data_IF_742252658500
#
_entry.id   IF_742252658500
#
_cell.length_a   1.000
_cell.length_b   1.000
_cell.length_c   1.000
_cell.angle_alpha   90.00
_cell.angle_beta   90.00
_cell.angle_gamma   90.00
#
_symmetry.space_group_name_H-M   'P 1'
#
loop_
_entity.id
_entity.type
_entity.pdbx_description
1 polymer ?
#
# COMPACT_ATOMS: atom_id res chain seq x y z
N UNK A 1 1.94 -36.75 -5.32
CA UNK A 1 0.61 -36.34 -6.83
C UNK A 1 1.55 -35.69 -7.12
N UNK A 2 2.26 -35.23 -8.30
CA UNK A 2 2.70 -34.47 -9.47
C UNK A 2 1.75 -32.83 -9.56
N UNK A 3 2.34 -31.75 -9.31
CA UNK A 3 1.55 -30.49 -9.03
C UNK A 3 1.70 -30.34 -10.38
N UNK A 4 0.71 -30.94 -10.80
CA UNK A 4 0.31 -30.05 -12.60
C UNK A 4 -0.47 -28.63 -12.83
N UNK A 5 -0.67 -28.03 -11.80
CA UNK A 5 -1.01 -27.05 -11.65
C UNK A 5 -0.08 -25.84 -11.98
N UNK A 6 0.99 -26.07 -12.40
CA UNK A 6 2.21 -25.09 -12.39
C UNK A 6 2.06 -24.56 -13.71
N UNK A 7 2.23 -25.73 -14.54
CA UNK A 7 2.34 -25.32 -15.86
C UNK A 7 1.20 -25.28 -16.58
N UNK A 8 1.38 -24.15 -17.59
CA UNK A 8 0.55 -23.99 -19.33
C UNK A 8 0.55 -25.08 -20.00
N UNK A 9 1.24 -25.78 -19.94
CA UNK A 9 1.27 -26.91 -20.75
C UNK A 9 1.82 -27.99 -20.23
N UNK A 10 0.87 -29.20 -19.79
CA UNK A 10 1.83 -30.47 -19.14
C UNK A 10 2.57 -31.41 -20.12
N UNK A 11 2.48 -31.68 -21.29
CA UNK A 11 2.99 -32.58 -22.18
C UNK A 11 4.08 -32.12 -22.24
N UNK A 12 4.45 -31.14 -21.89
CA UNK A 12 6.05 -29.88 -22.59
C UNK A 12 6.28 -29.97 -21.53
N UNK A 13 6.13 -29.36 -20.28
CA UNK A 13 6.20 -28.88 -18.81
C UNK A 13 6.51 -27.44 -19.00
N UNK A 14 6.19 -27.07 -20.09
CA UNK A 14 6.23 -25.80 -20.63
C UNK A 14 5.22 -24.28 -20.34
N UNK A 15 6.08 -23.64 -19.70
CA UNK A 15 5.27 -22.20 -19.38
C UNK A 15 4.90 -22.59 -18.02
N UNK A 16 5.95 -22.64 -17.19
CA UNK A 16 5.48 -22.72 -15.59
C UNK A 16 5.10 -21.47 -15.19
N UNK A 17 4.61 -21.57 -13.99
CA UNK A 17 3.66 -20.61 -13.16
C UNK A 17 2.75 -19.54 -14.01
N UNK A 18 2.34 -20.52 -15.48
CA UNK A 18 1.02 -19.02 -16.40
C UNK A 18 -0.03 -20.02 -16.69
N UNK A 19 -0.23 -20.87 -15.36
CA UNK A 19 -1.48 -21.57 -15.47
C UNK A 19 -2.93 -20.12 -15.21
N UNK A 20 -3.76 -19.99 -16.08
CA UNK A 20 -5.05 -19.25 -15.80
C UNK A 20 -5.54 -18.81 -14.28
N UNK A 21 -5.16 -20.04 -13.71
CA UNK A 21 -5.71 -20.29 -11.93
C UNK A 21 -4.91 -19.08 -11.39
N UNK A 22 -3.64 -19.41 -11.72
CA UNK A 22 -2.63 -18.28 -11.13
C UNK A 22 -2.72 -16.83 -11.12
N UNK A 23 -3.17 -16.51 -12.33
CA UNK A 23 -3.41 -14.59 -12.81
C UNK A 23 -4.71 -14.67 -11.69
N UNK A 24 -5.68 -15.44 -12.24
CA UNK A 24 -7.23 -15.47 -11.64
C UNK A 24 -7.22 -15.54 -10.14
N UNK A 25 -6.57 -16.15 -8.99
CA UNK A 25 -5.84 -16.06 -7.68
C UNK A 25 -5.53 -14.66 -7.61
N UNK A 26 -4.60 -14.08 -8.41
CA UNK A 26 -4.12 -13.20 -7.82
C UNK A 26 -4.79 -12.24 -8.09
N UNK A 27 -5.89 -11.81 -9.22
CA UNK A 27 -6.89 -10.79 -9.34
C UNK A 27 -8.06 -10.71 -7.80
N UNK A 28 -8.15 -12.15 -7.69
CA UNK A 28 -9.54 -12.44 -6.63
C UNK A 28 -8.95 -11.70 -5.24
N UNK A 29 -7.71 -11.63 -4.95
CA UNK A 29 -6.55 -11.68 -3.68
C UNK A 29 -6.43 -10.22 -3.71
N UNK A 30 -6.25 -9.38 -4.43
CA UNK A 30 -5.04 -7.92 -4.59
C UNK A 30 -6.20 -7.01 -5.31
N UNK A 31 -6.96 -7.32 -6.65
CA UNK A 31 -7.01 -6.29 -7.56
C UNK A 31 -8.81 -6.61 -7.86
N UNK A 32 -9.48 -7.39 -7.00
CA UNK A 32 -10.97 -7.08 -7.06
C UNK A 32 -11.49 -5.90 -6.81
N UNK A 33 -11.00 -4.63 -6.37
CA UNK A 33 -11.97 -3.64 -6.46
C UNK A 33 -10.35 -2.29 -5.91
N UNK A 34 -11.30 -1.40 -6.56
CA UNK A 34 -10.28 -0.53 -6.11
C UNK A 34 -9.72 0.01 -4.93
N UNK A 35 -10.32 -0.72 -3.51
CA UNK A 35 -9.43 -0.22 -2.43
C UNK A 35 -8.92 -1.57 -2.06
N UNK A 36 -8.89 -2.63 -2.97
CA UNK A 36 -7.89 -3.84 -2.51
C UNK A 36 -6.37 -3.15 -2.24
N UNK A 37 -5.61 -4.03 -1.76
CA UNK A 37 -4.17 -3.58 -1.29
C UNK A 37 -3.18 -3.80 -2.48
N UNK A 38 -3.78 -4.35 -3.71
CA UNK A 38 -3.15 -4.44 -5.12
C UNK A 38 -3.18 -3.09 -5.63
N UNK A 39 -3.90 -2.50 -5.54
CA UNK A 39 -4.01 -0.98 -5.96
C UNK A 39 -3.85 -0.29 -5.12
N UNK A 40 -4.15 -0.01 -4.02
CA UNK A 40 -3.21 0.74 -3.08
C UNK A 40 -2.10 0.92 -2.78
N UNK A 41 -1.81 0.03 -2.88
CA UNK A 41 0.11 0.10 -2.44
C UNK A 41 0.28 -0.81 -3.58
N UNK A 42 0.51 -0.05 -4.65
CA UNK A 42 0.55 -0.77 -5.99
C UNK A 42 1.98 -0.39 -6.50
N UNK A 43 2.57 0.38 -5.73
CA UNK A 43 4.62 0.45 -6.38
C UNK A 43 4.96 -1.14 -5.43
N UNK A 44 4.27 -1.49 -4.58
CA UNK A 44 5.04 -2.87 -3.77
C UNK A 44 4.34 -4.24 -4.22
N UNK A 45 3.63 -3.82 -5.51
CA UNK A 45 2.91 -5.01 -6.40
C UNK A 45 3.16 -5.01 -8.01
N UNK A 46 4.31 -3.77 -8.42
CA UNK A 46 4.83 -3.66 -9.77
C UNK A 46 6.22 -3.93 -9.74
N UNK A 47 7.09 -5.05 -10.17
CA UNK A 47 6.31 -6.12 -10.78
C UNK A 47 5.54 -7.03 -9.34
N UNK A 48 4.08 -8.12 -9.51
CA UNK A 48 3.97 -8.79 -8.70
C UNK A 48 5.27 -9.49 -8.07
N UNK A 49 5.31 -9.53 -6.44
CA UNK A 49 5.89 -10.22 -5.54
C UNK A 49 6.47 -11.66 -5.37
N UNK A 50 7.33 -12.21 -5.53
CA UNK A 50 7.52 -13.77 -5.26
C UNK A 50 7.15 -14.47 -3.89
N UNK A 51 6.92 -13.43 -3.23
CA UNK A 51 5.99 -13.92 -1.89
C UNK A 51 4.68 -13.73 -1.95
N UNK A 52 4.41 -12.73 -3.14
CA UNK A 52 2.67 -13.01 -3.08
C UNK A 52 2.11 -14.13 -4.07
N UNK A 53 3.43 -14.68 -4.99
CA UNK A 53 2.74 -15.31 -6.12
C UNK A 53 3.05 -16.92 -4.90
N UNK A 54 4.20 -17.11 -3.76
CA UNK A 54 3.82 -18.20 -3.51
C UNK A 54 2.92 -18.71 -2.72
N UNK A 55 2.19 -17.13 -2.00
CA UNK A 55 1.14 -17.24 -1.19
C UNK A 55 -0.45 -17.76 -2.18
N UNK A 56 -0.51 -17.76 -3.68
CA UNK A 56 -1.42 -17.52 -4.21
C UNK A 56 -1.09 -19.41 -4.77
N UNK A 57 0.28 -19.59 -4.88
CA UNK A 57 0.18 -21.01 -5.17
C UNK A 57 0.11 -22.02 -3.91
N UNK A 58 0.45 -22.16 -2.50
CA UNK A 58 0.00 -21.82 -1.37
C UNK A 58 -1.23 -22.17 -1.23
N UNK A 59 -2.24 -21.21 -1.71
CA UNK A 59 -3.81 -21.42 -1.46
C UNK A 59 -4.24 -22.50 -2.52
N UNK A 60 -3.69 -22.37 -3.88
CA UNK A 60 -4.54 -23.28 -4.63
C UNK A 60 -4.04 -25.21 -4.54
N UNK A 61 -2.78 -25.07 -3.62
CA UNK A 61 -2.41 -26.01 -3.15
C UNK A 61 -3.45 -26.29 -2.44
N UNK A 62 -3.13 -25.69 -1.08
CA UNK A 62 -4.32 -26.19 -0.07
C UNK A 62 -6.17 -26.29 -0.74
N UNK A 63 -6.92 -25.61 -1.21
CA UNK A 63 -7.63 -25.94 -2.53
C UNK A 63 -7.84 -27.18 -3.05
N UNK A 64 -6.89 -27.76 -3.84
CA UNK A 64 -6.76 -28.90 -4.09
C UNK A 64 -6.56 -30.45 -2.97
N UNK A 65 -5.97 -30.06 -2.07
CA UNK A 65 -6.07 -31.04 -0.67
C UNK A 65 -7.50 -31.35 -0.45
N UNK A 66 -7.83 -29.93 -0.22
CA UNK A 66 -10.12 -30.12 0.21
C UNK A 66 -10.54 -30.81 -0.51
N UNK A 67 -10.27 -31.38 -1.93
CA UNK A 67 -10.72 -32.47 -2.76
C UNK A 67 -9.96 -33.25 -3.00
N UNK A 68 -8.81 -33.94 -2.62
CA UNK A 68 -7.92 -35.07 -2.48
C UNK A 68 -8.81 -36.42 -2.29
N UNK A 69 -9.15 -36.34 -1.44
CA UNK A 69 -10.25 -37.96 -1.60
C UNK A 69 -11.05 -38.06 -1.95
N UNK A 70 -11.81 -37.33 -3.22
CA UNK A 70 -13.12 -37.08 -3.98
C UNK A 70 -13.92 -36.68 -3.60
N UNK A 71 -13.90 -36.01 -2.15
CA UNK A 71 -15.28 -35.43 -1.56
C UNK A 71 -14.37 -34.01 -0.89
N UNK A 72 -15.48 -33.32 -0.79
CA UNK A 72 -15.12 -31.66 -0.72
C UNK A 72 -14.99 -31.85 1.03
N UNK A 73 -13.40 -31.47 1.63
CA UNK A 73 -13.30 -31.40 3.22
C UNK A 73 -13.16 -30.16 3.21
N UNK A 74 -14.08 -29.24 3.81
CA UNK A 74 -13.57 -27.88 4.70
C UNK A 74 -12.66 -27.49 5.19
N UNK A 75 -10.98 -27.10 5.20
CA UNK A 75 -9.98 -26.87 5.61
C UNK A 75 -10.07 -25.44 5.95
N UNK A 76 -9.01 -25.11 6.95
CA UNK A 76 -8.72 -23.69 6.78
C UNK A 76 -7.19 -23.37 6.80
N UNK A 77 -7.26 -22.50 5.91
CA UNK A 77 -5.45 -22.13 5.46
C UNK A 77 -5.04 -21.42 6.71
N UNK A 78 -3.85 -21.87 7.25
CA UNK A 78 -3.39 -21.17 8.56
C UNK A 78 -1.90 -21.47 8.89
N UNK A 79 -0.85 -20.57 9.30
CA UNK A 79 0.22 -20.49 8.68
C UNK A 79 1.01 -21.85 9.53
N UNK A 80 0.43 -22.36 10.90
CA UNK A 80 1.22 -23.61 11.35
C UNK A 80 1.12 -25.01 10.18
N UNK A 81 0.28 -25.31 10.06
CA UNK A 81 -0.16 -26.16 8.76
C UNK A 81 0.52 -26.25 7.54
N UNK A 82 -0.12 -24.71 7.04
CA UNK A 82 0.47 -24.46 5.48
C UNK A 82 1.83 -24.00 4.86
N UNK A 83 2.77 -23.96 6.04
CA UNK A 83 4.16 -22.80 6.05
C UNK A 83 5.23 -23.56 5.49
N UNK A 84 5.05 -24.97 5.63
CA UNK A 84 5.88 -26.02 4.60
C UNK A 84 5.71 -25.63 3.60
N UNK A 85 4.24 -25.47 3.16
CA UNK A 85 3.99 -25.49 1.75
C UNK A 85 4.93 -24.02 1.27
N UNK A 86 4.30 -23.32 1.56
CA UNK A 86 4.75 -21.94 1.23
C UNK A 86 6.36 -21.44 1.27
N UNK A 87 6.95 -21.93 1.95
CA UNK A 87 8.22 -21.95 2.23
C UNK A 87 9.15 -22.66 0.83
N UNK A 88 8.38 -23.89 0.48
CA UNK A 88 8.98 -24.65 -0.81
C UNK A 88 8.13 -23.90 -2.05
N UNK A 89 6.87 -23.12 -1.73
CA UNK A 89 6.78 -22.57 -3.40
C UNK A 89 7.71 -21.18 -3.00
N UNK A 90 7.82 -20.51 -2.59
CA UNK A 90 8.85 -19.28 -2.48
C UNK A 90 10.07 -19.58 -2.69
N UNK A 91 10.94 -20.83 -2.85
CA UNK A 91 11.86 -21.26 -3.07
C UNK A 91 11.77 -21.66 -4.48
N UNK A 92 10.77 -22.30 -4.91
CA UNK A 92 10.69 -22.78 -6.41
C UNK A 92 10.64 -21.24 -7.47
N UNK A 93 9.81 -20.24 -6.83
CA UNK A 93 9.57 -19.53 -7.51
C UNK A 93 10.61 -18.25 -7.03
N UNK A 94 11.80 -18.33 -6.43
CA UNK A 94 12.52 -17.60 -6.44
C UNK A 94 13.75 -18.42 -7.74
N UNK A 95 13.53 -19.34 -7.58
CA UNK A 95 14.66 -20.54 -8.10
C UNK A 95 14.22 -20.06 -10.02
N UNK A 96 12.78 -20.00 -10.31
CA UNK A 96 12.04 -19.88 -11.07
C UNK A 96 12.39 -18.68 -11.97
N UNK A 97 12.50 -17.33 -10.97
CA UNK A 97 12.79 -15.81 -11.19
C UNK A 97 14.39 -15.70 -11.46
N UNK A 98 14.96 -16.15 -10.35
CA UNK A 98 16.90 -16.73 -10.93
C UNK A 98 17.19 -17.13 -12.06
N UNK A 99 16.14 -17.90 -12.91
CA UNK A 99 16.64 -18.59 -14.28
C UNK A 99 16.58 -17.75 -15.21
N UNK A 100 15.65 -16.75 -15.02
CA UNK A 100 15.43 -15.92 -16.48
C UNK A 100 14.37 -14.25 -15.50
N UNK A 101 15.30 -13.85 -15.08
CA UNK A 101 15.08 -13.02 -14.12
C UNK A 101 14.29 -11.76 -15.13
N UNK A 102 15.05 -11.29 -16.45
CA UNK A 102 14.50 -10.89 -17.64
C UNK A 102 12.80 -11.14 -17.88
N UNK A 103 12.67 -12.60 -17.99
CA UNK A 103 11.55 -12.91 -18.76
C UNK A 103 10.61 -12.61 -17.61
N UNK A 104 10.59 -13.16 -16.45
CA UNK A 104 9.59 -13.37 -15.07
C UNK A 104 9.65 -12.01 -14.94
N UNK A 105 10.47 -11.67 -14.83
CA UNK A 105 10.31 -9.60 -14.04
C UNK A 105 9.00 -9.47 -15.58
N UNK A 106 9.39 -9.86 -16.66
CA UNK A 106 8.24 -9.47 -17.74
C UNK A 106 6.94 -9.66 -17.56
N UNK A 107 7.00 -10.70 -17.29
CA UNK A 107 5.62 -11.58 -16.81
C UNK A 107 5.05 -11.22 -15.63
N UNK A 108 5.35 -10.80 -14.93
CA UNK A 108 5.29 -10.77 -13.11
C UNK A 108 4.75 -8.79 -13.52
N UNK A 109 4.83 -8.33 -14.09
CA UNK A 109 4.46 -7.09 -14.24
C UNK A 109 3.74 -7.03 -15.52
N UNK A 110 3.17 -7.71 -16.60
CA UNK A 110 2.46 -7.45 -17.25
C UNK A 110 0.89 -8.37 -16.33
N UNK A 111 1.46 -9.07 -15.36
CA UNK A 111 0.20 -9.63 -14.74
C UNK A 111 -0.52 -8.34 -13.96
N UNK A 112 0.48 -7.25 -13.20
CA UNK A 112 0.09 -6.23 -12.33
C UNK A 112 -0.65 -5.32 -13.05
N UNK A 113 0.27 -5.11 -14.16
CA UNK A 113 -0.38 -4.04 -15.33
C UNK A 113 -1.96 -4.73 -15.62
N UNK A 114 -2.19 -5.68 -16.14
CA UNK A 114 -3.56 -6.15 -16.37
C UNK A 114 -4.70 -6.33 -15.19
N UNK A 115 -3.63 -6.67 -13.65
CA UNK A 115 -4.76 -6.94 -12.89
C UNK A 115 -5.40 -5.71 -12.48
N UNK A 116 -4.43 -4.49 -12.65
CA UNK A 116 -5.04 -2.86 -12.45
C UNK A 116 -6.03 -2.62 -13.65
N UNK A 117 -5.62 -2.99 -14.63
CA UNK A 117 -6.53 -2.39 -15.65
C UNK A 117 -7.86 -3.03 -15.51
N UNK A 118 -7.89 -4.51 -14.97
CA UNK A 118 -9.44 -5.07 -14.46
C UNK A 118 -10.01 -4.26 -13.86
N UNK A 119 -9.63 -3.51 -12.65
CA UNK A 119 -10.35 -3.03 -11.50
C UNK A 119 -10.94 -1.42 -11.93
N UNK A 120 -10.85 -1.11 -13.10
CA UNK A 120 -11.32 0.25 -14.17
C UNK A 120 -10.40 1.22 -13.47
N UNK A 121 -9.21 1.08 -13.04
CA UNK A 121 -8.25 1.84 -12.17
C UNK A 121 -7.39 2.36 -13.24
N UNK A 122 -8.26 2.82 -14.51
CA UNK A 122 -7.25 3.73 -15.54
C UNK A 122 -6.67 5.06 -15.60
N UNK A 123 -6.49 5.71 -14.20
CA UNK A 123 -5.88 7.22 -14.17
C UNK A 123 -5.57 6.29 -12.48
N UNK A 124 -3.91 6.35 -13.41
CA UNK A 124 -2.59 6.62 -12.46
C UNK A 124 -2.61 8.31 -11.67
N UNK A 125 -3.25 8.69 -11.02
CA UNK A 125 -2.97 9.78 -10.53
C UNK A 125 -1.33 10.05 -10.73
N UNK A 126 -1.00 10.92 -11.50
CA UNK A 126 0.48 11.26 -11.72
C UNK A 126 0.73 12.27 -10.52
N UNK A 127 1.37 11.77 -9.62
CA UNK A 127 1.71 12.48 -8.56
C UNK A 127 3.04 13.79 -9.18
N UNK A 128 2.48 14.68 -9.41
CA UNK A 128 3.02 15.94 -9.40
C UNK A 128 3.46 16.77 -8.16
N UNK A 129 4.34 16.66 -7.97
CA UNK A 129 5.11 17.14 -6.44
C UNK A 129 4.00 18.22 -6.42
N UNK A 130 3.90 18.94 -5.38
CA UNK A 130 3.45 19.89 -4.74
C UNK A 130 3.88 21.37 -5.22
N UNK A 131 5.19 21.38 -5.49
CA UNK A 131 6.51 22.16 -6.34
C UNK A 131 6.78 22.24 -7.52
N UNK A 132 6.28 23.48 -7.97
CA UNK A 132 6.84 23.34 -9.77
C UNK A 132 8.54 23.90 -9.98
N UNK A 133 8.85 23.02 -10.33
CA UNK A 133 10.52 23.14 -11.21
C UNK A 133 10.95 24.44 -10.51
N UNK A 134 10.55 25.48 -10.70
CA UNK A 134 11.19 27.05 -10.61
C UNK A 134 11.63 27.07 -8.71
N UNK A 135 10.00 26.12 -7.82
CA UNK A 135 10.43 26.13 -6.64
C UNK A 135 10.99 25.40 -6.18
N UNK A 136 11.53 24.71 -6.98
CA UNK A 136 12.80 23.63 -6.29
C UNK A 136 13.86 24.14 -6.68
N UNK A 137 13.89 24.88 -7.41
CA UNK A 137 15.51 25.45 -7.91
C UNK A 137 15.74 26.31 -7.08
N UNK A 138 14.82 27.18 -6.50
CA UNK A 138 14.53 28.34 -5.96
C UNK A 138 15.37 27.34 -3.99
N UNK A 139 14.80 26.40 -3.96
CA UNK A 139 15.05 26.35 -2.95
C UNK A 139 16.48 25.28 -2.77
N UNK A 140 16.84 24.61 -3.69
CA UNK A 140 18.22 24.31 -4.48
C UNK A 140 19.44 25.63 -4.06
N UNK A 141 19.22 26.59 -4.44
CA UNK A 141 19.84 27.56 -4.58
C UNK A 141 19.93 28.34 -3.31
N UNK A 142 18.42 28.31 -2.51
CA UNK A 142 18.78 28.54 -1.06
C UNK A 142 19.76 27.62 -0.37
N UNK A 143 19.67 26.46 -0.27
CA UNK A 143 20.59 25.41 0.10
C UNK A 143 21.77 26.08 -0.01
N UNK A 144 22.07 26.17 -1.35
CA UNK A 144 24.11 25.91 -1.62
C UNK A 144 24.15 27.20 -0.85
N UNK A 145 23.89 28.03 -0.57
CA UNK A 145 24.24 29.45 0.81
C UNK A 145 23.65 29.12 2.32
N UNK A 146 23.48 27.85 2.81
CA UNK A 146 23.13 27.69 3.99
C UNK A 146 23.79 25.91 4.26
N UNK A 147 24.77 26.78 5.45
CA UNK A 147 25.93 25.40 5.88
C UNK A 147 25.21 25.11 7.19
N UNK A 148 23.62 24.69 7.24
CA UNK A 148 23.23 24.14 7.82
C UNK A 148 23.04 24.21 8.69
N UNK A 149 24.16 25.10 9.59
CA UNK A 149 24.44 25.38 11.22
C UNK A 149 23.63 26.62 11.48
N UNK A 150 22.33 26.29 12.01
CA UNK A 150 21.51 27.16 12.64
C UNK A 150 21.91 27.63 13.82
N UNK A 151 22.88 28.82 14.29
CA UNK A 151 23.29 29.56 15.12
C UNK A 151 22.40 29.46 15.84
N UNK A 152 22.30 29.72 17.75
CA UNK A 152 21.08 29.84 18.09
C UNK A 152 20.54 30.74 18.43
N UNK A 153 19.04 30.75 18.63
CA UNK A 153 18.31 32.07 18.64
C UNK A 153 18.75 32.99 20.05
N UNK A 154 19.53 33.60 20.11
CA UNK A 154 19.88 34.63 21.22
C UNK A 154 18.74 35.52 21.39
N UNK A 155 18.15 35.05 22.97
CA UNK A 155 16.94 35.96 23.10
C UNK A 155 17.54 36.95 23.72
N UNK A 156 18.26 38.11 23.13
CA UNK A 156 18.58 39.22 23.80
C UNK A 156 17.42 40.40 24.25
N UNK A 157 17.29 40.63 25.73
CA UNK A 157 16.79 40.69 26.68
C UNK A 157 16.86 42.48 26.53
N UNK A 158 16.24 43.30 26.52
CA UNK A 158 15.90 44.73 26.51
C UNK A 158 14.72 45.63 27.37
N UNK A 159 15.06 45.00 28.81
CA UNK A 159 14.23 46.27 29.85
C UNK A 159 15.59 47.33 29.34
N UNK A 160 14.80 49.05 29.15
CA UNK A 160 13.33 49.14 30.25
C UNK A 160 13.12 50.74 30.15
N UNK A 161 12.14 51.12 29.84
CA UNK A 161 12.01 52.52 30.19
C UNK A 161 10.32 53.11 30.26
N UNK A 162 10.05 52.70 31.47
CA UNK A 162 9.26 53.79 32.34
C UNK A 162 9.04 55.12 33.16
N UNK A 163 8.34 55.81 33.09
CA UNK A 163 6.62 55.66 33.62
C UNK A 163 5.68 56.83 33.17
N UNK A 164 4.67 56.71 32.76
CA UNK A 164 3.45 57.62 32.40
C UNK A 164 1.98 57.36 32.13
N UNK A 165 1.27 57.10 33.75
CA UNK A 165 0.41 57.55 33.78
C UNK A 165 -0.33 58.45 34.50
N UNK A 166 -1.26 59.05 34.78
CA UNK A 166 -2.54 58.21 35.15
C UNK A 166 -3.78 59.08 34.62
N UNK A 167 -4.74 58.31 35.04
CA UNK A 167 -6.28 58.44 35.22
C UNK A 167 -7.36 58.80 34.46
N UNK A 168 -8.13 57.26 34.15
CA UNK A 168 -9.82 57.61 34.75
C UNK A 168 -10.67 57.97 33.91
N UNK A 169 -11.35 56.96 32.97
CA UNK A 169 -12.43 57.34 33.60
C UNK A 169 -13.91 56.38 33.15
N UNK A 170 -14.71 55.85 34.18
CA UNK A 170 -15.65 55.14 34.23
C UNK A 170 -17.52 55.20 33.69
N UNK A 171 -17.58 54.02 33.16
CA UNK A 171 -19.29 53.95 33.13
C UNK A 171 -19.56 52.15 32.25
N UNK A 172 -20.40 51.39 33.14
CA UNK A 172 -21.50 50.93 33.20
C UNK A 172 -22.47 51.09 31.99
N UNK A 173 -23.19 49.87 31.79
CA UNK A 173 -24.03 49.10 32.27
C UNK A 173 -24.69 48.09 31.66
N UNK A 174 -24.55 46.76 31.85
CA UNK A 174 -25.50 46.28 31.93
C UNK A 174 -26.71 45.67 30.57
N UNK A 175 -27.25 44.39 30.39
CA UNK A 175 -28.08 43.44 30.80
C UNK A 175 -28.11 42.75 30.09
N UNK A 176 -27.73 40.55 30.88
CA UNK A 176 -29.04 40.23 30.80
C UNK A 176 -29.95 39.90 29.38
N UNK A 177 -29.95 38.32 29.08
CA UNK A 177 -30.96 37.18 30.25
C UNK A 177 -30.69 35.93 29.32
N UNK A 178 -30.58 34.74 29.08
CA UNK A 178 -31.14 33.82 29.30
C UNK A 178 -31.38 32.98 27.83
N UNK A 179 -31.35 31.71 27.58
CA UNK A 179 -32.08 30.59 28.80
C UNK A 179 -32.11 29.72 27.79
N UNK A 180 -32.22 27.83 28.15
CA UNK A 180 -32.31 27.11 27.75
C UNK A 180 -32.76 26.71 25.84
N UNK A 181 -32.23 25.07 25.88
CA UNK A 181 -32.73 23.87 26.12
C UNK A 181 -33.69 23.81 25.28
N UNK A 182 -33.52 22.83 24.24
CA UNK A 182 -34.54 21.73 24.60
C UNK A 182 -33.99 20.79 23.63
N UNK A 183 -33.79 18.90 24.32
CA UNK A 183 -33.58 18.14 23.57
C UNK A 183 -34.46 17.36 22.49
N UNK A 184 -34.78 16.42 21.65
CA UNK A 184 -35.72 15.18 21.63
C UNK A 184 -35.14 14.17 21.35
N UNK A 185 -35.87 13.18 21.42
CA UNK A 185 -35.24 11.62 21.20
C UNK A 185 -35.46 11.20 20.04
N UNK A 186 -35.05 9.51 19.38
CA UNK A 186 -35.29 8.73 18.51
C UNK A 186 -36.61 8.57 18.39
N UNK A 187 -36.51 8.06 17.19
CA UNK A 187 -37.70 6.84 16.51
C UNK A 187 -37.06 5.86 16.03
#
# INVERSE_FOLDING_TARGET
MNAAFHYKDLPTLSHAYEHKIIFSSICVAWFKNIKDFGVKYSDRFDPIPNVSLALVLTAIKFCLEEWSTGSYIQGTLNESEDKGHYINFLKDVEEWTGANAKVTKNICKKWHNRARKNTGTANRVVVAGHMNEDAIMHAKKDMENQTGETDSEDEGEGEEGAPGEPAANRGKDGTGIGGSQTAFKSG
#
